data_IF_525389235389
#
_entry.id   IF_525389235389
#
_cell.length_a   1.000
_cell.length_b   1.000
_cell.length_c   1.000
_cell.angle_alpha   90.00
_cell.angle_beta   90.00
_cell.angle_gamma   90.00
#
_symmetry.space_group_name_H-M   'P 1'
#
loop_
_entity.id
_entity.type
_entity.pdbx_description
1 polymer ?
#
# COMPACT_ATOMS: atom_id res chain seq x y z
N UNK A 1 -29.30 -12.07 -25.62
CA UNK A 1 -29.21 -11.90 -24.97
C UNK A 1 -28.02 -11.79 -23.88
N UNK A 2 -26.96 -11.53 -24.28
CA UNK A 2 -25.33 -11.29 -23.33
C UNK A 2 -25.09 -10.09 -23.73
N UNK A 3 -24.89 -9.31 -24.67
CA UNK A 3 -24.74 -7.86 -24.48
C UNK A 3 -25.03 -6.82 -23.52
N UNK A 4 -26.74 -6.72 -23.07
CA UNK A 4 -27.09 -5.70 -22.40
C UNK A 4 -26.75 -5.94 -21.28
N UNK A 5 -25.87 -7.12 -20.42
CA UNK A 5 -25.93 -7.39 -18.99
C UNK A 5 -24.66 -6.67 -18.92
N UNK A 6 -23.84 -6.52 -20.12
CA UNK A 6 -22.68 -5.86 -20.13
C UNK A 6 -22.52 -4.51 -19.87
N UNK A 7 -23.29 -4.06 -20.79
CA UNK A 7 -23.48 -2.07 -20.92
C UNK A 7 -24.11 -2.40 -19.35
N UNK A 8 -24.97 -2.86 -18.76
CA UNK A 8 -25.40 -2.11 -17.38
C UNK A 8 -24.71 -2.38 -16.28
N UNK A 9 -23.79 -2.91 -16.37
CA UNK A 9 -22.16 -2.94 -15.46
C UNK A 9 -21.14 -1.93 -15.75
N UNK A 10 -21.55 -1.34 -16.81
CA UNK A 10 -20.40 0.53 -17.04
C UNK A 10 -21.80 1.04 -16.63
N UNK A 11 -22.99 0.80 -16.40
CA UNK A 11 -23.84 1.97 -15.92
C UNK A 11 -23.54 2.11 -14.10
N UNK A 12 -23.11 0.90 -13.41
CA UNK A 12 -23.00 1.25 -12.16
C UNK A 12 -21.59 2.17 -11.69
N UNK A 13 -22.11 3.21 -10.84
CA UNK A 13 -20.99 4.15 -10.33
C UNK A 13 -20.25 3.47 -10.12
N UNK A 14 -19.75 2.58 -9.71
CA UNK A 14 -18.51 2.18 -8.82
C UNK A 14 -17.57 1.19 -10.24
N UNK A 15 -18.16 0.84 -10.84
CA UNK A 15 -17.32 0.19 -12.17
C UNK A 15 -16.64 1.28 -12.89
N UNK A 16 -17.26 2.92 -12.79
CA UNK A 16 -16.84 4.30 -13.25
C UNK A 16 -15.40 4.72 -12.22
N UNK A 17 -16.22 4.44 -11.00
CA UNK A 17 -14.57 5.09 -10.05
C UNK A 17 -13.62 4.14 -9.71
N UNK A 18 -13.35 2.52 -10.20
CA UNK A 18 -12.51 2.07 -10.19
C UNK A 18 -11.95 2.23 -11.50
N UNK A 19 -12.53 2.87 -12.55
CA UNK A 19 -11.58 2.68 -14.04
C UNK A 19 -11.09 4.28 -13.83
N UNK A 20 -12.18 4.89 -13.65
CA UNK A 20 -10.90 6.31 -13.55
C UNK A 20 -9.98 5.97 -12.43
N UNK A 21 -10.06 5.66 -11.13
CA UNK A 21 -8.61 5.21 -10.31
C UNK A 21 -7.79 4.82 -11.50
N UNK A 22 -7.89 3.68 -11.71
CA UNK A 22 -6.91 2.87 -12.95
C UNK A 22 -6.01 4.22 -13.58
N UNK A 23 -7.13 4.57 -14.54
CA UNK A 23 -6.35 5.64 -15.13
C UNK A 23 -6.07 6.79 -14.39
N UNK A 24 -6.24 7.38 -13.16
CA UNK A 24 -5.18 8.49 -12.85
C UNK A 24 -4.30 7.54 -12.22
N UNK A 25 -3.91 6.98 -12.00
CA UNK A 25 -2.85 5.95 -11.34
C UNK A 25 -1.76 6.14 -12.70
N UNK A 26 -2.06 5.70 -13.62
CA UNK A 26 -1.65 5.94 -14.70
C UNK A 26 -1.15 7.29 -14.77
N UNK A 27 -1.88 8.44 -15.00
CA UNK A 27 -1.34 9.99 -15.61
C UNK A 27 -0.40 10.23 -14.34
N UNK A 28 -0.60 10.02 -12.99
CA UNK A 28 0.28 10.41 -11.76
C UNK A 28 1.26 8.96 -11.53
N UNK A 29 1.85 8.47 -12.04
CA UNK A 29 2.91 7.18 -11.84
C UNK A 29 3.95 7.51 -10.07
N UNK A 30 3.20 6.92 -9.15
CA UNK A 30 4.33 6.79 -8.44
C UNK A 30 5.61 5.43 -8.69
N UNK A 31 6.82 5.78 -8.64
CA UNK A 31 7.66 4.55 -9.33
C UNK A 31 8.16 3.84 -7.93
N UNK A 32 7.65 3.00 -7.53
CA UNK A 32 7.66 1.53 -5.97
C UNK A 32 9.04 1.27 -6.40
N UNK A 33 10.18 1.31 -7.44
CA UNK A 33 11.44 0.91 -7.51
C UNK A 33 12.77 1.53 -6.95
N UNK A 34 12.82 2.92 -6.77
CA UNK A 34 13.61 3.24 -5.39
C UNK A 34 12.96 3.50 -3.70
N UNK A 35 11.77 2.89 -3.86
CA UNK A 35 11.09 2.74 -2.20
C UNK A 35 11.71 1.27 -1.87
N UNK A 36 11.53 0.83 -3.06
CA UNK A 36 12.27 -1.55 -2.70
C UNK A 36 13.88 -1.25 -2.30
N UNK A 37 14.68 0.02 -3.11
CA UNK A 37 15.36 0.07 -3.56
C UNK A 37 16.28 0.53 -1.58
N UNK A 38 15.50 1.36 -1.07
CA UNK A 38 16.04 2.33 -0.27
C UNK A 38 15.60 1.23 1.49
N UNK A 39 15.32 0.14 1.23
CA UNK A 39 15.01 -1.17 2.34
C UNK A 39 16.30 -1.67 2.42
N UNK A 40 16.33 -1.84 3.87
CA UNK A 40 17.58 -2.73 3.99
C UNK A 40 17.26 -4.50 3.81
N UNK A 41 17.65 -4.79 2.62
CA UNK A 41 17.48 -5.65 2.19
C UNK A 41 18.39 -6.90 3.04
N UNK A 42 19.26 -7.01 3.97
CA UNK A 42 19.93 -7.78 4.92
C UNK A 42 18.67 -7.92 5.89
N UNK A 43 18.40 -6.88 6.59
CA UNK A 43 17.54 -7.35 7.56
C UNK A 43 16.42 -7.61 6.81
N UNK A 44 15.65 -7.04 5.89
CA UNK A 44 14.60 -7.75 5.25
C UNK A 44 14.39 -9.45 4.95
N UNK A 45 15.81 -9.91 4.55
CA UNK A 45 15.81 -11.42 4.37
C UNK A 45 15.85 -11.96 5.56
N UNK A 46 16.45 -11.55 7.21
CA UNK A 46 16.19 -11.96 8.16
C UNK A 46 14.59 -11.70 8.57
N UNK A 47 14.05 -11.09 8.61
CA UNK A 47 12.76 -10.97 8.64
C UNK A 47 12.09 -12.21 8.16
N UNK A 48 12.07 -12.23 6.30
CA UNK A 48 11.50 -13.51 5.62
C UNK A 48 12.18 -15.06 6.30
N UNK A 49 13.31 -15.12 6.80
CA UNK A 49 13.95 -16.11 6.82
C UNK A 49 13.12 -16.55 8.60
N UNK A 50 13.14 -15.76 9.36
CA UNK A 50 12.29 -15.30 10.82
C UNK A 50 10.88 -15.82 10.84
N UNK A 51 10.14 -15.51 9.56
CA UNK A 51 8.52 -15.87 9.57
C UNK A 51 8.28 -16.82 8.51
N UNK A 52 9.62 -17.54 8.06
CA UNK A 52 9.29 -18.28 6.99
C UNK A 52 8.32 -19.04 7.36
N UNK A 53 7.33 -20.01 6.98
CA UNK A 53 6.18 -20.86 7.11
C UNK A 53 5.83 -20.78 8.80
N UNK A 54 5.71 -19.29 9.16
CA UNK A 54 4.59 -18.73 10.08
C UNK A 54 3.55 -18.89 10.01
N UNK A 55 2.54 -19.30 10.64
CA UNK A 55 0.93 -19.27 10.94
C UNK A 55 0.77 -17.63 11.29
N UNK A 56 1.74 -17.19 11.78
CA UNK A 56 1.15 -15.45 11.93
C UNK A 56 0.84 -14.56 11.29
N UNK A 57 0.17 -14.00 11.76
CA UNK A 57 -1.08 -13.15 10.75
C UNK A 57 0.04 -12.17 10.09
N UNK A 58 0.71 -12.01 10.75
CA UNK A 58 1.89 -11.11 10.31
C UNK A 58 3.00 -11.32 9.63
N UNK A 59 2.94 -12.90 9.42
CA UNK A 59 3.96 -13.50 8.43
C UNK A 59 3.68 -12.79 6.79
N UNK A 60 2.47 -12.61 6.85
CA UNK A 60 1.93 -11.94 5.72
C UNK A 60 2.91 -10.45 5.06
N UNK A 61 3.43 -9.88 5.88
CA UNK A 61 4.58 -8.61 5.61
C UNK A 61 4.95 -8.80 5.11
N UNK A 62 6.26 -10.54 5.04
CA UNK A 62 7.24 -10.27 4.75
C UNK A 62 7.35 -10.58 3.30
N UNK A 63 6.18 -10.26 2.54
CA UNK A 63 6.03 -10.54 1.27
C UNK A 63 6.05 -8.55 0.59
N UNK A 64 6.89 -7.92 1.00
CA UNK A 64 7.46 -6.59 0.92
C UNK A 64 6.62 -6.09 -0.76
N UNK A 65 6.82 -6.52 -1.39
CA UNK A 65 6.71 -6.45 -2.79
C UNK A 65 5.56 -6.17 -3.00
N UNK A 66 4.78 -7.06 -2.59
CA UNK A 66 2.81 -7.23 -2.63
C UNK A 66 2.52 -5.90 -1.92
N UNK A 67 2.95 -5.82 -0.71
CA UNK A 67 2.26 -4.80 -0.13
C UNK A 67 3.04 -3.23 -0.08
N UNK A 68 4.13 -3.10 -0.64
CA UNK A 68 4.23 -2.15 -1.29
C UNK A 68 3.76 -1.79 -2.37
N UNK A 69 3.35 -2.77 -3.61
CA UNK A 69 2.77 -1.85 -4.62
C UNK A 69 1.06 -1.97 -4.37
N UNK A 70 0.16 -2.77 -3.22
CA UNK A 70 -0.78 -2.58 -2.52
C UNK A 70 -1.29 -0.39 -2.06
N UNK A 71 0.21 -0.57 -0.92
CA UNK A 71 -0.09 0.79 -0.53
C UNK A 71 0.55 1.97 -1.50
N UNK A 72 0.99 1.69 -2.05
CA UNK A 72 1.25 2.95 -2.94
C UNK A 72 -0.21 3.24 -3.98
N UNK A 73 -0.81 2.04 -4.57
CA UNK A 73 -2.17 2.08 -4.86
C UNK A 73 -3.20 3.12 -4.37
N UNK A 74 -3.04 2.72 -2.61
CA UNK A 74 -4.00 3.63 -1.55
C UNK A 74 -3.47 4.70 -1.61
N UNK A 75 -1.77 5.03 -1.78
CA UNK A 75 -1.22 6.58 -1.63
C UNK A 75 -1.28 7.35 -3.02
N UNK A 76 -1.79 6.89 -4.50
CA UNK A 76 -2.18 7.21 -5.68
C UNK A 76 -3.35 7.84 -5.13
N UNK A 77 -4.44 6.65 -4.95
CA UNK A 77 -6.10 6.99 -4.95
C UNK A 77 -6.55 8.11 -4.33
N UNK A 78 -5.65 7.83 -2.50
CA UNK A 78 -5.73 9.49 -2.07
C UNK A 78 -5.20 10.76 -2.38
N UNK A 79 -4.13 10.53 -3.21
CA UNK A 79 -3.76 11.62 -4.16
C UNK A 79 -2.61 12.42 -2.97
N UNK A 80 -2.18 11.25 -2.21
CA UNK A 80 -1.01 12.07 -1.38
C UNK A 80 0.38 12.31 -1.70
N UNK A 81 0.55 11.64 -2.77
CA UNK A 81 1.86 11.38 -3.85
C UNK A 81 1.94 12.46 -4.85
N UNK A 82 0.63 14.02 -4.54
CA UNK A 82 0.50 14.92 -5.46
C UNK A 82 0.07 16.17 -4.56
N UNK A 83 -0.08 15.56 -3.21
CA UNK A 83 -0.42 16.88 -2.33
C UNK A 83 0.88 17.33 -1.45
N UNK A 84 1.05 18.77 -0.82
CA UNK A 84 2.18 18.79 0.09
C UNK A 84 2.32 18.06 1.12
N UNK A 85 3.10 18.46 1.83
CA UNK A 85 3.53 17.46 3.26
C UNK A 85 2.58 17.88 4.16
N UNK A 86 2.26 16.95 4.91
CA UNK A 86 1.06 16.36 5.82
C UNK A 86 1.08 15.61 7.00
N UNK A 87 0.46 15.75 8.38
CA UNK A 87 0.26 15.32 9.14
C UNK A 87 -0.34 13.66 8.99
N UNK A 88 -0.33 12.89 9.12
CA UNK A 88 -0.93 11.25 8.60
C UNK A 88 -0.91 10.52 9.88
N UNK A 89 -2.29 10.40 10.57
CA UNK A 89 -2.26 9.49 11.30
C UNK A 89 -2.56 7.73 10.45
N UNK A 90 -2.05 6.47 10.99
CA UNK A 90 -2.73 5.92 10.50
C UNK A 90 -3.36 4.45 11.73
N UNK A 91 -3.93 4.04 11.65
CA UNK A 91 -4.74 3.46 12.43
C UNK A 91 -4.75 1.75 11.96
N UNK A 92 -4.39 0.90 12.55
CA UNK A 92 -4.05 -0.55 12.10
C UNK A 92 -3.01 -0.60 11.29
N UNK A 93 -2.18 -0.05 10.90
CA UNK A 93 -0.82 0.26 10.13
C UNK A 93 -0.26 -0.73 9.49
N UNK A 94 -0.72 -1.85 9.79
CA UNK A 94 0.18 -3.23 9.59
C UNK A 94 1.65 -3.50 9.57
N UNK A 95 2.47 -3.38 8.74
CA UNK A 95 3.38 -3.37 8.58
C UNK A 95 4.47 -2.56 8.18
N UNK A 96 3.70 -1.43 7.91
CA UNK A 96 3.98 -0.01 7.96
C UNK A 96 4.05 0.63 6.78
N UNK A 97 4.12 -0.18 5.55
CA UNK A 97 4.34 0.46 4.52
C UNK A 97 3.90 1.63 3.70
N UNK A 98 2.48 1.54 4.14
CA UNK A 98 1.94 3.16 3.74
C UNK A 98 2.48 4.50 4.18
N UNK A 99 2.53 4.29 5.45
CA UNK A 99 3.52 5.20 6.38
C UNK A 99 5.08 5.37 6.03
N UNK A 100 5.78 4.18 5.28
CA UNK A 100 6.99 4.06 4.57
C UNK A 100 6.65 5.26 3.23
N UNK A 101 6.31 4.88 2.65
CA UNK A 101 5.70 5.25 1.29
C UNK A 101 5.68 7.02 1.43
N UNK A 102 4.38 7.43 2.52
CA UNK A 102 4.39 8.77 2.62
C UNK A 102 5.60 9.29 3.58
N UNK A 103 6.47 9.01 4.31
CA UNK A 103 7.69 9.42 4.85
C UNK A 103 8.52 9.73 3.84
N UNK A 104 8.45 8.49 2.97
CA UNK A 104 9.56 9.08 1.54
C UNK A 104 9.16 9.98 0.76
N UNK A 105 7.63 10.40 0.69
CA UNK A 105 7.06 11.74 0.19
C UNK A 105 7.27 12.87 1.15
N UNK A 106 7.80 12.86 2.13
CA UNK A 106 8.11 14.40 3.22
C UNK A 106 7.13 14.36 4.20
N UNK A 107 6.29 13.70 4.32
CA UNK A 107 4.70 13.39 5.69
C UNK A 107 5.73 13.86 6.24
N UNK A 108 4.92 13.91 7.63
CA UNK A 108 4.94 12.90 8.95
C UNK A 108 3.98 12.52 9.10
N UNK A 109 4.26 11.17 9.22
CA UNK A 109 3.77 9.60 9.94
C UNK A 109 3.17 9.39 11.32
N UNK A 110 2.51 9.41 11.66
CA UNK A 110 2.40 8.54 13.13
C UNK A 110 1.81 6.95 12.76
N UNK A 111 1.79 5.54 13.33
CA UNK A 111 1.20 4.67 12.94
C UNK A 111 0.65 4.36 14.58
N UNK A 112 -0.12 3.46 14.41
CA UNK A 112 -1.10 2.94 15.43
C UNK A 112 -1.33 1.39 15.25
N UNK A 113 -1.02 0.36 15.87
CA UNK A 113 -1.59 -0.93 15.78
C UNK A 113 -1.95 -1.97 16.72
N UNK A 114 -2.31 -3.02 17.35
CA UNK A 114 -2.24 -3.58 17.77
C UNK A 114 -1.18 -4.40 18.48
N UNK A 115 -0.78 -4.59 19.61
CA UNK A 115 0.46 -4.55 20.14
C UNK A 115 0.77 -6.26 20.55
N UNK A 116 -0.49 -7.08 20.16
CA UNK A 116 -0.33 -8.52 20.18
C UNK A 116 0.77 -9.15 19.71
N UNK A 117 1.47 -8.48 18.28
CA UNK A 117 2.96 -9.15 18.22
C UNK A 117 3.57 -7.89 17.89
N UNK A 118 5.15 -7.98 18.44
CA UNK A 118 5.80 -7.30 18.44
C UNK A 118 6.76 -6.80 17.17
N UNK A 119 5.85 -6.28 16.15
CA UNK A 119 5.98 -5.59 15.01
C UNK A 119 7.29 -4.58 14.88
N UNK A 120 7.71 -3.89 15.95
CA UNK A 120 8.23 -2.93 15.62
C UNK A 120 9.28 -2.19 16.85
N UNK A 121 9.38 -2.96 17.46
CA UNK A 121 10.89 -3.44 18.20
C UNK A 121 11.90 -3.83 18.10
#
# INVERSE_FOLDING_TARGET
>A
MKLSRKISKLAEPLTYRRAWRRAQRSIFPLPVEPLAASIDQDRLREIQRRYAGSSSDYAKYADVDRWLRINRNRVQDLKLHRSPPKHVLDLGCGGGFFLFILKSLGHSVLGLDLDQFPLFT
#
